data_IF_158424277172
#
_entry.id   IF_158424277172
#
_cell.length_a   1.000
_cell.length_b   1.000
_cell.length_c   1.000
_cell.angle_alpha   90.00
_cell.angle_beta   90.00
_cell.angle_gamma   90.00
#
_symmetry.space_group_name_H-M   'P 1'
#
loop_
_entity.id
_entity.type
_entity.pdbx_description
1 polymer ?
#
# COMPACT_ATOMS: atom_id res chain seq x y z
N UNK A 1 -13.60 -17.30 0.62
CA UNK A 1 -14.64 -16.36 2.20
C UNK A 1 -12.42 -15.62 2.28
N UNK A 2 -12.77 -14.70 2.27
CA UNK A 2 -11.38 -14.54 2.42
C UNK A 2 -10.05 -14.48 3.66
N UNK A 3 -8.87 -14.49 3.66
CA UNK A 3 -7.75 -14.77 4.77
C UNK A 3 -7.20 -13.43 5.55
N UNK A 4 -7.05 -13.50 6.35
CA UNK A 4 -6.43 -12.46 7.94
C UNK A 4 -5.37 -13.02 8.23
N UNK A 5 -4.07 -12.64 8.24
CA UNK A 5 -2.95 -13.00 9.57
C UNK A 5 -2.81 -11.46 9.66
N UNK A 6 -1.58 -11.58 11.02
CA UNK A 6 -0.71 -11.17 12.00
C UNK A 6 0.28 -11.52 12.10
N UNK A 7 1.91 -10.70 12.45
CA UNK A 7 2.52 -11.06 12.78
C UNK A 7 3.21 -9.87 13.33
N UNK A 8 3.80 -10.39 14.85
CA UNK A 8 4.50 -9.23 15.72
C UNK A 8 5.76 -9.97 16.01
N UNK A 9 6.79 -9.69 15.91
CA UNK A 9 8.10 -10.21 16.36
C UNK A 9 8.42 -9.21 17.58
N UNK A 10 9.48 -9.87 18.43
CA UNK A 10 9.84 -8.88 19.60
C UNK A 10 10.88 -8.08 19.20
N UNK A 11 11.56 -8.59 17.78
CA UNK A 11 12.93 -8.28 17.43
C UNK A 11 12.65 -8.10 15.90
N UNK A 12 13.01 -7.39 15.40
CA UNK A 12 13.49 -7.17 13.39
C UNK A 12 13.68 -8.60 13.11
N UNK A 13 12.37 -8.88 12.12
CA UNK A 13 13.02 -10.50 11.58
C UNK A 13 12.17 -10.68 10.44
N UNK A 14 12.17 -11.53 9.83
CA UNK A 14 11.55 -11.90 8.13
C UNK A 14 10.16 -11.73 8.50
N UNK A 15 9.60 -10.88 8.56
CA UNK A 15 7.97 -10.76 8.79
C UNK A 15 7.26 -11.11 7.58
N UNK A 16 8.09 -10.89 6.84
CA UNK A 16 7.41 -11.15 5.20
C UNK A 16 7.26 -12.54 4.49
N UNK A 17 8.61 -13.14 4.72
CA UNK A 17 8.34 -14.33 4.83
C UNK A 17 7.45 -15.25 5.77
N UNK A 18 7.41 -14.54 7.28
CA UNK A 18 6.41 -15.50 8.02
C UNK A 18 5.02 -15.15 7.01
N UNK A 19 4.55 -13.70 7.29
CA UNK A 19 3.33 -13.55 6.56
C UNK A 19 3.08 -14.05 5.02
N UNK A 20 3.59 -14.41 4.07
CA UNK A 20 3.48 -14.94 2.92
C UNK A 20 3.09 -16.54 3.45
N UNK A 21 3.82 -16.96 4.30
CA UNK A 21 3.49 -18.29 4.67
C UNK A 21 2.42 -18.79 5.10
N UNK A 22 2.18 -17.83 6.28
CA UNK A 22 0.70 -17.97 6.73
C UNK A 22 -0.33 -17.51 6.02
N UNK A 23 -0.20 -16.83 5.10
CA UNK A 23 -1.10 -16.38 3.59
C UNK A 23 -1.35 -17.62 2.98
N UNK A 24 -0.37 -18.73 2.41
CA UNK A 24 -0.60 -19.44 2.02
C UNK A 24 -1.13 -20.56 2.36
N UNK A 25 -1.21 -21.02 3.88
CA UNK A 25 -1.23 -21.94 4.40
C UNK A 25 -3.10 -21.80 4.66
N UNK A 26 -3.80 -20.22 3.98
CA UNK A 26 -4.95 -19.76 4.04
C UNK A 26 -5.38 -20.16 2.60
N UNK A 27 -4.29 -20.14 1.47
CA UNK A 27 -4.59 -19.87 0.07
C UNK A 27 -6.36 -20.94 0.12
N UNK A 28 -6.88 -21.85 0.12
CA UNK A 28 -7.82 -22.27 -0.10
C UNK A 28 -9.10 -20.83 0.38
N UNK A 29 -8.80 -20.05 1.09
CA UNK A 29 -9.75 -19.56 1.34
C UNK A 29 -10.12 -17.98 0.53
N UNK A 30 -9.05 -17.97 -0.37
CA UNK A 30 -8.51 -17.13 -1.64
C UNK A 30 -7.32 -16.70 -1.86
N UNK A 31 -7.11 -16.62 -2.99
CA UNK A 31 -6.23 -16.32 -4.31
C UNK A 31 -6.08 -15.26 -5.39
N UNK A 32 -6.91 -14.92 -5.73
CA UNK A 32 -6.81 -13.52 -6.17
C UNK A 32 -6.37 -12.50 -6.12
N UNK A 33 -6.43 -11.98 -5.32
CA UNK A 33 -5.43 -11.20 -4.70
C UNK A 33 -4.76 -11.04 -3.23
N UNK A 34 -3.39 -10.64 -3.22
CA UNK A 34 -2.83 -10.62 -1.85
C UNK A 34 -2.07 -9.67 -1.68
N UNK A 35 -2.21 -9.23 -0.33
CA UNK A 35 -1.31 -7.95 -0.15
C UNK A 35 -0.77 -7.76 1.92
N UNK A 36 0.05 -7.18 2.14
CA UNK A 36 0.78 -6.85 3.36
C UNK A 36 0.72 -5.67 3.36
N UNK A 37 1.12 -5.35 4.55
CA UNK A 37 1.40 -3.71 5.64
C UNK A 37 2.68 -4.33 6.37
N UNK A 38 3.90 -3.73 6.20
CA UNK A 38 4.97 -4.76 6.65
C UNK A 38 5.61 -3.24 7.28
N UNK A 39 5.69 -3.46 8.64
CA UNK A 39 6.40 -2.48 9.29
C UNK A 39 8.29 -3.07 9.84
N UNK A 40 9.13 -1.92 8.17
CA UNK A 40 10.22 -1.90 9.06
C UNK A 40 11.06 -1.37 9.70
N UNK A 41 12.32 -0.85 9.34
CA UNK A 41 13.05 -0.09 10.38
C UNK A 41 12.38 1.24 10.23
N UNK A 42 12.67 1.94 11.02
CA UNK A 42 12.05 3.52 10.81
C UNK A 42 12.95 4.58 10.31
N UNK A 43 12.62 5.42 9.52
CA UNK A 43 13.24 6.41 8.27
C UNK A 43 13.57 6.99 9.52
N UNK A 44 15.05 7.62 9.77
CA UNK A 44 15.60 8.73 10.68
C UNK A 44 14.94 10.59 10.35
N UNK A 45 14.20 10.44 9.24
CA UNK A 45 13.40 12.21 8.77
C UNK A 45 12.89 11.21 7.27
N UNK A 46 11.61 12.04 7.47
CA UNK A 46 10.74 11.77 5.89
C UNK A 46 9.83 10.44 6.29
N UNK A 47 9.03 10.17 5.08
CA UNK A 47 8.29 9.09 4.98
C UNK A 47 8.59 8.37 3.57
N UNK A 48 8.43 6.81 3.84
CA UNK A 48 8.00 6.15 2.72
C UNK A 48 6.93 5.63 2.06
N UNK A 49 7.22 6.32 0.92
CA UNK A 49 5.47 6.05 -0.03
C UNK A 49 5.53 5.54 -0.80
N UNK A 50 4.39 4.55 -0.85
CA UNK A 50 4.20 3.24 -1.46
C UNK A 50 2.78 3.73 -2.78
N UNK A 51 3.18 3.76 -3.93
CA UNK A 51 2.20 3.95 -4.89
C UNK A 51 1.78 3.13 -5.93
N UNK A 52 0.51 2.72 -6.78
CA UNK A 52 0.44 2.10 -8.04
C UNK A 52 0.00 3.08 -8.82
N UNK A 53 1.01 3.00 -9.78
CA UNK A 53 0.28 3.68 -11.17
C UNK A 53 -0.28 2.64 -12.19
N UNK A 54 -1.70 2.72 -12.77
CA UNK A 54 -2.38 2.11 -13.72
C UNK A 54 -1.92 1.86 -15.19
N UNK A 55 -1.12 3.01 -15.39
CA UNK A 55 -0.78 2.72 -16.79
C UNK A 55 0.86 3.44 -16.73
N UNK A 56 2.13 1.98 -16.61
CA UNK A 56 3.47 2.13 -16.43
C UNK A 56 3.73 3.21 -17.97
N UNK A 57 3.32 3.03 -19.26
CA UNK A 57 3.39 4.04 -20.45
C UNK A 57 4.03 5.53 -19.81
N UNK A 58 3.08 5.81 -18.61
CA UNK A 58 2.80 7.25 -18.75
C UNK A 58 4.03 7.54 -16.80
N UNK A 59 4.36 6.50 -16.36
CA UNK A 59 4.92 6.51 -15.20
C UNK A 59 5.96 7.55 -15.47
N UNK A 60 7.02 7.84 -16.16
CA UNK A 60 7.87 8.80 -15.89
C UNK A 60 7.25 10.25 -15.65
N UNK A 61 5.81 10.49 -16.38
CA UNK A 61 5.45 11.84 -16.92
C UNK A 61 4.38 11.94 -15.42
N UNK A 62 3.95 10.60 -14.86
CA UNK A 62 3.31 11.38 -13.51
C UNK A 62 4.10 10.98 -12.36
N UNK A 63 5.23 10.67 -12.38
CA UNK A 63 6.29 10.79 -11.57
C UNK A 63 6.64 12.49 -11.39
N UNK A 64 7.32 13.13 -12.80
CA UNK A 64 7.53 14.31 -12.80
C UNK A 64 6.76 14.99 -12.17
N UNK A 65 5.00 14.63 -12.43
CA UNK A 65 4.26 15.68 -12.06
C UNK A 65 3.96 15.15 -10.57
N UNK A 66 4.21 14.44 -10.33
CA UNK A 66 4.08 14.36 -8.40
C UNK A 66 5.51 15.17 -8.00
N UNK A 67 6.81 14.53 -8.37
CA UNK A 67 7.79 15.30 -7.92
C UNK A 67 7.70 16.75 -7.69
N UNK A 68 6.92 17.88 -8.82
CA UNK A 68 6.36 18.85 -8.86
C UNK A 68 5.66 19.21 -7.62
N UNK A 69 4.68 18.82 -7.73
CA UNK A 69 3.48 18.72 -6.51
C UNK A 69 4.48 18.90 -5.08
N UNK A 70 5.35 17.88 -4.77
CA UNK A 70 6.02 17.69 -3.72
C UNK A 70 6.66 18.72 -3.61
N UNK A 71 7.67 19.47 -4.29
CA UNK A 71 8.09 20.65 -4.64
C UNK A 71 7.28 22.06 -4.24
N UNK A 72 6.09 21.84 -4.91
CA UNK A 72 5.46 23.07 -4.01
C UNK A 72 4.94 23.10 -2.34
N UNK A 73 4.66 21.72 -2.16
CA UNK A 73 5.03 21.82 -0.49
C UNK A 73 6.11 21.56 0.19
N UNK A 74 6.72 22.28 -0.20
CA UNK A 74 8.27 22.34 0.39
C UNK A 74 9.30 20.77 1.28
N UNK A 75 8.29 19.89 0.06
CA UNK A 75 9.17 18.45 0.53
C UNK A 75 10.24 18.10 -0.77
N UNK A 76 11.30 16.77 -0.69
CA UNK A 76 11.83 16.78 -2.16
C UNK A 76 11.98 15.04 -1.74
N UNK A 77 12.21 14.73 -2.52
CA UNK A 77 12.79 12.92 -2.92
C UNK A 77 14.16 13.16 -2.21
N UNK A 78 13.91 12.05 -1.30
CA UNK A 78 15.24 11.29 -0.17
C UNK A 78 15.92 10.59 -1.04
N UNK A 79 15.70 10.00 -2.09
CA UNK A 79 16.09 9.35 -2.84
C UNK A 79 15.55 8.76 -4.20
N UNK A 80 15.35 8.40 -5.60
CA UNK A 80 15.23 7.99 -6.89
C UNK A 80 14.16 6.83 -6.74
N UNK A 81 13.02 7.48 -6.54
CA UNK A 81 11.63 6.19 -6.78
C UNK A 81 12.05 5.13 -7.78
N UNK A 82 11.85 4.10 -6.98
CA UNK A 82 12.13 2.45 -7.46
C UNK A 82 10.87 2.07 -8.10
N UNK A 83 10.76 0.89 -8.84
CA UNK A 83 9.46 0.49 -8.92
C UNK A 83 10.28 -1.10 -9.75
N UNK A 84 9.41 -1.98 -10.12
CA UNK A 84 9.17 -3.21 -10.62
C UNK A 84 9.83 -3.51 -11.59
N UNK A 85 10.88 -4.20 -12.83
CA UNK A 85 10.51 -4.37 -14.28
C UNK A 85 10.03 -5.39 -14.70
N UNK A 86 8.53 -5.43 -14.39
CA UNK A 86 7.39 -6.58 -14.55
C UNK A 86 6.71 -5.80 -16.06
N UNK A 87 6.16 -6.47 -16.78
CA UNK A 87 5.62 -6.14 -17.87
C UNK A 87 4.10 -5.74 -17.73
N UNK A 88 3.70 -5.93 -16.49
CA UNK A 88 2.22 -5.37 -16.73
C UNK A 88 1.75 -4.06 -16.76
N UNK A 89 0.91 -3.72 -16.83
CA UNK A 89 -0.08 -2.19 -17.47
C UNK A 89 0.16 -1.61 -15.91
N UNK A 90 0.07 -1.88 -14.74
CA UNK A 90 0.15 -1.26 -13.86
C UNK A 90 1.86 -1.81 -12.98
N UNK A 91 2.13 -0.76 -12.22
CA UNK A 91 3.29 -0.84 -11.37
C UNK A 91 3.12 -0.38 -10.03
N UNK A 92 4.06 -0.98 -8.93
CA UNK A 92 4.56 -0.66 -8.06
C UNK A 92 5.73 0.09 -7.73
N UNK A 93 5.35 1.55 -6.78
CA UNK A 93 6.19 2.63 -6.56
C UNK A 93 6.65 2.35 -5.77
N UNK A 94 7.87 2.49 -4.99
CA UNK A 94 8.70 2.60 -3.86
C UNK A 94 9.24 4.22 -4.22
N UNK A 95 9.45 5.10 -3.08
CA UNK A 95 9.35 6.39 -3.25
C UNK A 95 10.17 6.75 -1.48
N UNK A 96 11.21 7.53 -0.92
CA UNK A 96 11.55 8.02 0.44
C UNK A 96 11.56 9.65 -0.09
N UNK A 97 10.88 9.89 0.41
CA UNK A 97 10.79 11.76 0.71
C UNK A 97 10.79 12.51 2.17
N UNK A 98 10.82 13.77 2.35
CA UNK A 98 10.86 14.36 3.58
C UNK A 98 9.61 14.84 3.32
N UNK A 99 9.40 15.08 5.02
CA UNK A 99 7.97 15.39 5.64
C UNK A 99 7.28 17.14 4.69
N UNK A 100 6.34 16.87 4.20
CA UNK A 100 5.45 18.23 3.62
C UNK A 100 5.99 19.39 4.40
N UNK A 101 6.51 20.60 4.43
CA UNK A 101 6.44 21.31 5.66
C UNK A 101 4.79 22.10 5.48
N UNK A 102 3.77 22.46 4.17
CA UNK A 102 2.40 22.55 4.73
C UNK A 102 1.88 21.55 4.71
N UNK A 103 0.29 21.57 4.52
CA UNK A 103 -0.80 20.80 4.81
C UNK A 103 -0.62 19.26 4.51
N UNK A 104 0.10 18.31 5.41
CA UNK A 104 -0.05 16.87 4.35
C UNK A 104 -1.05 16.76 4.09
N UNK A 105 -2.40 17.08 4.19
CA UNK A 105 -3.86 16.39 4.10
C UNK A 105 -4.15 16.87 2.55
N UNK A 106 -3.82 18.50 1.90
CA UNK A 106 -3.61 19.39 0.77
C UNK A 106 -2.87 18.19 -0.30
N UNK A 107 -1.61 18.07 0.18
CA UNK A 107 -0.60 17.39 -0.59
C UNK A 107 -0.96 16.17 -0.82
N UNK A 108 -1.56 15.41 -0.13
CA UNK A 108 -2.40 14.29 -0.48
C UNK A 108 -3.42 14.07 -1.28
N UNK A 109 -4.38 15.20 -1.37
CA UNK A 109 -5.32 15.53 -2.03
C UNK A 109 -4.78 15.67 -3.75
N UNK A 110 -4.03 16.86 -3.73
CA UNK A 110 -3.21 17.11 -5.03
C UNK A 110 -2.91 15.76 -5.88
N UNK A 111 -1.91 14.80 -4.57
CA UNK A 111 -0.92 14.07 -5.48
C UNK A 111 -2.17 12.56 -5.80
N UNK A 112 -2.83 12.67 -5.32
CA UNK A 112 -4.31 11.70 -5.89
C UNK A 112 -4.69 12.12 -6.53
N UNK A 113 -4.61 13.24 -7.34
CA UNK A 113 -5.77 13.36 -8.42
C UNK A 113 -5.09 13.37 -9.45
N UNK A 114 -3.71 13.12 -9.50
CA UNK A 114 -2.90 12.19 -10.68
C UNK A 114 -3.48 11.14 -10.99
N UNK A 115 -4.83 11.39 -12.55
CA UNK A 115 -5.13 10.26 -12.83
C UNK A 115 -4.80 9.09 -13.39
N UNK A 116 -5.06 7.66 -12.38
CA UNK A 116 -4.58 6.56 -12.21
C UNK A 116 -3.22 6.40 -11.56
N UNK A 117 -2.76 7.37 -10.53
CA UNK A 117 -1.57 7.14 -9.80
C UNK A 117 -2.36 7.35 -8.12
N UNK A 118 -1.97 6.19 -7.53
CA UNK A 118 -2.93 6.22 -6.37
C UNK A 118 -1.92 5.66 -4.99
N UNK A 119 -2.08 6.67 -4.13
CA UNK A 119 -0.49 6.32 -2.90
C UNK A 119 -1.31 5.35 -2.31
N UNK A 120 -0.53 4.10 -2.00
CA UNK A 120 -1.23 3.09 -1.18
C UNK A 120 -0.89 3.06 0.03
N UNK A 121 0.20 3.61 0.39
CA UNK A 121 0.68 4.31 1.93
C UNK A 121 2.01 5.11 2.21
N UNK A 122 1.68 6.19 3.13
CA UNK A 122 3.25 6.86 3.67
C UNK A 122 2.79 6.73 5.28
N UNK A 123 4.22 6.18 5.45
CA UNK A 123 4.58 6.14 6.67
C UNK A 123 6.13 6.24 6.97
N UNK A 124 6.14 5.91 8.18
CA UNK A 124 7.99 6.25 8.54
C UNK A 124 8.23 5.15 8.90
N UNK A 125 7.58 4.11 8.70
CA UNK A 125 8.02 2.37 8.95
C UNK A 125 6.99 1.41 8.05
N UNK A 126 5.67 1.89 7.73
CA UNK A 126 4.41 1.46 6.71
C UNK A 126 4.97 1.37 5.42
N UNK A 127 5.18 0.02 4.77
CA UNK A 127 5.11 -0.12 3.51
C UNK A 127 3.53 -0.99 2.82
N UNK A 128 2.75 -0.76 2.65
CA UNK A 128 1.68 -1.48 2.09
C UNK A 128 2.28 -1.98 0.47
N UNK A 129 2.21 -3.13 0.78
CA UNK A 129 2.87 -3.75 -1.20
C UNK A 129 1.12 -4.95 -1.38
N UNK A 130 0.77 -4.92 -2.36
CA UNK A 130 -0.18 -5.18 -2.75
C UNK A 130 -0.32 -5.54 -4.48
N UNK A 131 -0.66 -6.89 -4.94
CA UNK A 131 -0.96 -7.27 -5.86
C UNK A 131 -2.07 -8.18 -6.00
N UNK A 132 -2.54 -8.12 -7.67
CA UNK A 132 -3.21 -9.70 -8.01
C UNK A 132 -2.22 -10.63 -8.28
N UNK A 133 -2.74 -12.28 -8.05
CA UNK A 133 -1.86 -13.47 -7.58
C UNK A 133 -2.33 -14.03 -6.18
N UNK A 134 -1.59 -14.91 -5.75
CA UNK A 134 -1.86 -15.82 -4.69
C UNK A 134 -0.37 -14.95 -4.02
N UNK A 135 -0.07 -15.19 -2.55
CA UNK A 135 0.96 -15.11 -1.23
C UNK A 135 1.83 -15.12 -2.53
N UNK A 136 2.66 -16.04 -3.00
CA UNK A 136 3.59 -16.73 -3.30
C UNK A 136 3.90 -15.48 -4.17
N UNK A 137 3.25 -15.23 -5.69
CA UNK A 137 3.61 -14.57 -6.67
C UNK A 137 3.56 -13.19 -6.28
N UNK A 138 3.01 -12.96 -5.41
CA UNK A 138 2.91 -11.27 -4.56
C UNK A 138 4.46 -11.05 -3.74
N UNK A 139 4.97 -12.37 -3.28
CA UNK A 139 6.37 -11.99 -2.67
C UNK A 139 7.27 -12.24 -4.09
N UNK A 140 7.14 -12.94 -4.78
CA UNK A 140 8.09 -13.21 -6.16
C UNK A 140 8.30 -11.64 -6.68
N UNK A 141 7.37 -11.52 -6.62
CA UNK A 141 7.24 -9.88 -7.49
C UNK A 141 7.96 -8.43 -6.82
N UNK A 142 7.28 -8.91 -5.71
CA UNK A 142 8.19 -7.46 -4.95
C UNK A 142 8.81 -7.93 -3.73
N UNK A 143 9.90 -8.71 -3.69
CA UNK A 143 10.45 -9.10 -2.92
C UNK A 143 10.41 -9.39 -1.25
N UNK A 144 9.40 -9.78 -1.84
CA UNK A 144 8.57 -9.76 -0.05
C UNK A 144 9.61 -10.63 1.16
N UNK A 145 9.84 -12.04 0.30
CA UNK A 145 10.77 -12.51 1.34
C UNK A 145 12.05 -12.72 1.81
N UNK A 146 12.26 -11.39 1.55
CA UNK A 146 13.49 -10.82 2.07
C UNK A 146 13.50 -9.24 3.26
N UNK A 147 11.88 -8.85 3.23
CA UNK A 147 11.48 -8.25 3.91
C UNK A 147 11.76 -8.34 5.66
N UNK A 148 12.86 -7.37 6.16
CA UNK A 148 12.86 -7.57 7.48
C UNK A 148 12.20 -6.48 8.08
N UNK A 149 11.26 -6.48 9.20
CA UNK A 149 10.38 -5.74 9.98
C UNK A 149 9.90 -6.20 11.64
N UNK A 150 9.14 -5.52 12.28
CA UNK A 150 9.20 -6.14 13.07
C UNK A 150 7.60 -6.39 13.69
N UNK A 151 6.46 -6.11 12.54
CA UNK A 151 5.27 -6.24 12.81
C UNK A 151 4.61 -6.58 11.29
N UNK A 152 3.71 -6.98 11.54
CA UNK A 152 2.86 -6.47 9.92
C UNK A 152 1.44 -7.66 10.10
N UNK A 153 0.62 -7.03 8.84
CA UNK A 153 -0.93 -7.71 8.63
C UNK A 153 -1.05 -8.18 7.19
N UNK A 154 -1.30 -9.10 7.04
CA UNK A 154 -1.90 -9.23 5.63
C UNK A 154 -3.49 -10.04 5.16
N UNK A 155 -3.81 -9.51 4.09
CA UNK A 155 -5.33 -10.22 3.58
C UNK A 155 -4.87 -10.59 2.40
N UNK A 156 -5.77 -11.84 2.19
CA UNK A 156 -5.94 -12.67 0.57
C UNK A 156 -7.20 -12.92 0.78
N UNK A 157 -8.10 -12.28 -1.02
CA UNK A 157 -8.77 -12.05 -1.33
C UNK A 157 -9.78 -12.89 -1.96
N UNK A 158 -10.67 -13.36 -2.47
CA UNK A 158 -11.28 -14.22 -3.42
C UNK A 158 -12.45 -13.12 -3.79
N UNK A 159 -12.41 -12.72 -5.19
CA UNK A 159 -13.49 -12.03 -5.67
C UNK A 159 -14.56 -12.33 -6.14
N UNK A 160 -15.44 -11.97 -5.55
CA UNK A 160 -17.01 -12.71 -6.21
C UNK A 160 -17.76 -12.03 -6.57
N UNK A 161 -17.45 -10.57 -7.12
CA UNK A 161 -18.26 -9.70 -7.66
C UNK A 161 -17.68 -8.47 -8.50
N UNK A 162 -16.80 -8.37 -8.34
CA UNK A 162 -15.90 -7.05 -8.60
C UNK A 162 -14.55 -7.44 -9.33
N UNK A 163 -14.04 -6.70 -10.35
CA UNK A 163 -12.92 -6.69 -10.89
C UNK A 163 -11.31 -6.68 -9.80
N UNK A 164 -10.54 -7.35 -10.15
CA UNK A 164 -9.26 -7.67 -9.45
C UNK A 164 -8.35 -7.05 -9.75
N UNK A 165 -7.94 -5.94 -8.66
CA UNK A 165 -7.27 -4.62 -9.26
C UNK A 165 -6.41 -4.31 -7.51
N UNK A 166 -4.78 -4.49 -7.55
CA UNK A 166 -4.60 -4.23 -6.70
C UNK A 166 -5.00 -3.10 -5.58
N UNK A 167 -5.81 -1.90 -6.44
CA UNK A 167 -6.29 -0.50 -5.46
C UNK A 167 -7.19 -0.95 -5.12
N UNK A 168 -8.12 -2.10 -5.23
CA UNK A 168 -9.44 -2.84 -4.75
C UNK A 168 -8.95 -3.51 -3.59
N UNK A 169 -7.60 -4.46 -3.30
CA UNK A 169 -7.37 -4.78 -2.33
C UNK A 169 -6.87 -4.57 -1.16
N UNK A 170 -7.06 -5.49 -0.07
CA UNK A 170 -6.40 -4.64 1.39
C UNK A 170 -5.05 -5.57 1.72
N UNK A 171 -4.39 -4.59 2.28
CA UNK A 171 -4.35 -3.92 3.21
C UNK A 171 -5.41 -2.37 2.83
N UNK A 172 -5.65 -1.34 3.50
CA UNK A 172 -6.12 -0.21 2.86
C UNK A 172 -5.07 0.87 4.30
N UNK A 173 -4.64 1.62 3.77
CA UNK A 173 -3.80 3.03 4.58
C UNK A 173 -5.00 3.88 4.98
N UNK A 174 -5.17 4.03 6.65
CA UNK A 174 -5.89 4.82 7.09
C UNK A 174 -5.74 6.60 7.12
N UNK A 175 -6.02 7.05 5.64
CA UNK A 175 -5.76 8.05 5.03
C UNK A 175 -6.61 9.13 6.03
N UNK A 176 -5.86 10.61 6.25
CA UNK A 176 -4.16 10.83 6.43
C UNK A 176 -2.87 10.52 7.35
N UNK A 177 -3.59 9.26 8.19
CA UNK A 177 -3.05 9.07 9.41
C UNK A 177 -1.45 7.99 8.98
N UNK A 178 -0.01 8.72 9.03
CA UNK A 178 0.91 8.04 8.76
C UNK A 178 1.30 6.64 9.55
N UNK A 179 1.68 5.34 9.07
CA UNK A 179 1.49 3.81 10.25
C UNK A 179 0.74 3.54 10.32
N UNK A 180 -0.52 3.66 9.53
CA UNK A 180 -1.85 3.21 10.10
C UNK A 180 -2.44 2.38 8.83
N UNK A 181 -2.43 1.31 8.92
CA UNK A 181 -3.10 0.31 8.08
C UNK A 181 -4.71 -0.61 9.15
N UNK A 182 -5.06 -1.06 7.58
CA UNK A 182 -6.59 -1.80 8.26
C UNK A 182 -6.70 -2.96 7.13
N UNK A 183 -7.10 -3.81 7.73
CA UNK A 183 -7.44 -4.99 6.96
C UNK A 183 -9.04 -5.40 7.31
N UNK A 184 -9.56 -6.15 6.91
CA UNK A 184 -11.13 -6.59 7.07
C UNK A 184 -11.35 -7.68 6.09
N UNK A 185 -12.24 -8.39 6.99
CA UNK A 185 -12.99 -9.56 6.93
C UNK A 185 -14.17 -9.79 7.14
N UNK A 186 -15.15 -9.65 6.37
CA UNK A 186 -16.75 -9.70 6.57
C UNK A 186 -17.34 -8.72 5.75
N UNK A 187 -18.26 -8.42 6.06
CA UNK A 187 -19.30 -7.35 5.20
C UNK A 187 -19.76 -5.78 6.23
N UNK A 188 -19.55 -4.25 5.56
CA UNK A 188 -20.56 -3.33 6.28
C UNK A 188 -21.10 -3.48 5.97
N UNK A 189 -22.79 -4.35 6.44
CA UNK A 189 -24.57 -4.20 6.34
C UNK A 189 -25.25 -2.74 6.18
N UNK A 190 -23.90 -1.83 6.89
CA UNK A 190 -24.67 -0.27 6.42
C UNK A 190 -23.96 0.79 6.30
N UNK A 191 -23.46 0.20 4.75
CA UNK A 191 -22.10 0.92 4.38
C UNK A 191 -22.65 2.35 4.10
N UNK A 192 -23.94 2.45 3.31
CA UNK A 192 -24.58 3.28 2.51
C UNK A 192 -24.83 4.78 3.81
N UNK A 193 -25.11 4.32 4.83
CA UNK A 193 -26.01 5.14 6.28
C UNK A 193 -24.54 5.48 6.41
N UNK A 194 -23.61 4.46 7.00
CA UNK A 194 -22.56 5.34 7.59
C UNK A 194 -21.31 6.22 7.01
N UNK A 195 -21.33 6.19 5.23
CA UNK A 195 -20.71 6.63 4.52
C UNK A 195 -21.50 8.42 4.45
N UNK A 196 -23.03 8.38 4.30
CA UNK A 196 -23.89 9.45 4.31
C UNK A 196 -23.36 10.08 5.29
N UNK A 197 -22.98 9.54 6.84
CA UNK A 197 -23.08 10.41 8.03
C UNK A 197 -21.96 11.08 7.94
N UNK A 198 -20.72 9.99 7.31
CA UNK A 198 -19.06 10.85 7.61
C UNK A 198 -19.51 11.62 7.00
N UNK A 199 -19.38 11.59 5.68
CA UNK A 199 -19.42 12.66 4.27
C UNK A 199 -19.63 14.42 4.70
N UNK A 200 -21.52 14.40 5.42
CA UNK A 200 -21.39 15.04 6.51
C UNK A 200 -20.90 16.20 7.41
N UNK A 201 -19.79 15.22 8.21
CA UNK A 201 -18.96 15.64 9.28
C UNK A 201 -17.86 16.48 8.23
N UNK A 202 -17.51 16.52 7.53
CA UNK A 202 -16.55 16.52 6.63
C UNK A 202 -15.00 15.14 6.59
#
# INVERSE_FOLDING_TARGET
>A
MCGIAGRILSEPGPVGADLVAMMQAMAHRGSDSTGFALYGPALPEGYVVRVVSMNRRRLDQDLETFHSILKDYGSDFLSDPTWDSLKQRHVSVRMTMSEPTAEFAEWLEEADAIAGFEIQSVGRTLEIVKDVGNAEEVMEKHDLGSYIGTHGIANARMATESKVYPTASHPFWARPFPDIAIVHNGQLTNYWLTRYRLTRKG
#
